data_IF_598758962851
#
_entry.id   IF_598758962851
#
_cell.length_a   1.000
_cell.length_b   1.000
_cell.length_c   1.000
_cell.angle_alpha   90.00
_cell.angle_beta   90.00
_cell.angle_gamma   90.00
#
_symmetry.space_group_name_H-M   'P 1'
#
loop_
_entity.id
_entity.type
_entity.pdbx_description
1 polymer ?
#
# COMPACT_ATOMS: atom_id res chain seq x y z
N UNK A 1 -13.85 1.11 -19.83
CA UNK A 1 -12.48 1.06 -18.65
C UNK A 1 -13.02 -0.05 -17.59
N UNK A 2 -11.87 -1.43 -18.17
CA UNK A 2 -12.18 -2.85 -17.15
C UNK A 2 -11.04 -1.71 -15.62
N UNK A 3 -11.18 -2.70 -14.91
CA UNK A 3 -10.62 -1.99 -13.30
C UNK A 3 -9.47 -3.46 -13.25
N UNK A 4 -8.60 -3.61 -13.48
CA UNK A 4 -7.50 -5.21 -13.00
C UNK A 4 -6.86 -4.92 -11.63
N UNK A 5 -7.82 -5.51 -10.46
CA UNK A 5 -6.72 -5.10 -9.38
C UNK A 5 -6.01 -6.73 -8.79
N UNK A 6 -4.86 -6.61 -8.94
CA UNK A 6 -3.96 -7.20 -8.51
C UNK A 6 -3.34 -7.35 -6.96
N UNK A 7 -4.36 -8.35 -6.31
CA UNK A 7 -4.07 -8.86 -4.78
C UNK A 7 -3.13 -9.78 -4.70
N UNK A 8 -3.04 -10.15 -3.76
CA UNK A 8 -2.06 -11.20 -2.61
C UNK A 8 -1.20 -10.92 -1.98
N UNK A 9 -0.39 -12.16 -0.84
CA UNK A 9 0.73 -11.73 -0.35
C UNK A 9 1.50 -10.62 -0.24
N UNK A 10 1.99 -9.97 0.76
CA UNK A 10 3.60 -8.99 0.77
C UNK A 10 4.61 -10.13 -0.03
N UNK A 11 5.72 -9.51 -0.72
CA UNK A 11 6.23 -10.41 -1.58
C UNK A 11 6.25 -11.42 -2.36
N UNK A 12 4.70 -11.69 -2.63
CA UNK A 12 4.16 -12.67 -3.76
C UNK A 12 4.55 -11.98 -4.95
N UNK A 13 5.22 -10.52 -5.14
CA UNK A 13 5.42 -10.38 -6.80
C UNK A 13 4.11 -9.20 -7.63
N UNK A 14 3.44 -8.90 -6.66
CA UNK A 14 2.36 -7.66 -7.25
C UNK A 14 2.53 -7.24 -7.91
N UNK A 15 3.69 -6.30 -7.87
CA UNK A 15 3.82 -5.15 -8.31
C UNK A 15 4.54 -5.15 -9.58
N UNK A 16 5.33 -7.07 -9.80
CA UNK A 16 6.36 -6.95 -10.89
C UNK A 16 5.13 -7.73 -11.81
N UNK A 17 4.31 -8.60 -11.86
CA UNK A 17 3.27 -8.48 -12.63
C UNK A 17 2.26 -7.59 -13.23
N UNK A 18 1.93 -6.93 -12.23
CA UNK A 18 1.08 -6.11 -12.30
C UNK A 18 1.73 -4.91 -13.98
N UNK A 19 3.14 -4.62 -13.77
CA UNK A 19 4.22 -3.84 -14.89
C UNK A 19 3.71 -4.87 -16.38
N UNK A 20 4.05 -6.01 -16.36
CA UNK A 20 3.81 -7.28 -17.25
C UNK A 20 3.10 -6.97 -17.88
N UNK A 21 1.39 -6.28 -17.54
CA UNK A 21 0.09 -6.24 -18.09
C UNK A 21 0.15 -5.25 -19.44
N UNK A 22 1.36 -4.19 -19.20
CA UNK A 22 1.60 -3.40 -20.05
C UNK A 22 0.52 -2.35 -20.21
N UNK A 23 -0.28 -1.80 -19.54
CA UNK A 23 -1.21 -0.74 -18.96
C UNK A 23 -1.02 -0.30 -17.97
N UNK A 24 -1.67 1.12 -17.87
CA UNK A 24 -1.30 1.77 -16.63
C UNK A 24 -1.33 1.45 -15.63
N UNK A 25 -0.63 1.45 -14.61
CA UNK A 25 -0.45 1.29 -13.12
C UNK A 25 -0.56 1.91 -11.76
N UNK A 26 -2.06 2.38 -11.79
CA UNK A 26 -2.35 2.87 -10.13
C UNK A 26 -0.82 2.16 -9.11
N UNK A 27 0.15 1.89 -8.33
CA UNK A 27 0.54 1.41 -7.20
C UNK A 27 0.61 2.68 -5.82
N UNK A 28 -0.01 1.88 -5.28
CA UNK A 28 -0.41 2.37 -3.77
C UNK A 28 0.48 2.82 -3.01
N UNK A 29 1.46 1.85 -2.95
CA UNK A 29 3.05 1.50 -2.01
C UNK A 29 3.87 3.07 -2.72
N UNK A 30 3.81 3.28 -4.21
CA UNK A 30 4.32 4.44 -4.59
C UNK A 30 3.80 5.59 -4.13
N UNK A 31 2.50 5.68 -4.46
CA UNK A 31 1.61 7.17 -3.51
C UNK A 31 2.01 7.45 -2.65
N UNK A 32 1.68 6.54 -1.31
CA UNK A 32 2.44 6.20 0.28
C UNK A 32 3.86 6.93 0.29
N UNK A 33 4.77 6.52 -0.59
CA UNK A 33 5.76 6.89 -0.69
C UNK A 33 6.34 8.61 -0.89
N UNK A 34 5.39 8.88 -2.08
CA UNK A 34 5.41 10.41 -2.59
C UNK A 34 4.35 11.28 -1.42
N UNK A 35 3.43 10.43 -1.04
CA UNK A 35 2.59 11.43 0.37
C UNK A 35 3.64 11.67 1.47
N UNK A 36 4.36 10.48 1.84
CA UNK A 36 5.28 11.72 2.99
C UNK A 36 6.25 12.11 2.31
N UNK A 37 6.66 12.14 1.27
CA UNK A 37 8.10 13.09 0.71
C UNK A 37 7.50 14.17 0.75
N UNK A 38 5.92 14.64 0.73
CA UNK A 38 5.28 15.76 -0.33
C UNK A 38 4.37 16.22 0.29
N UNK A 39 3.62 15.98 1.32
CA UNK A 39 2.15 15.65 1.37
C UNK A 39 2.57 16.29 2.72
N UNK A 40 2.92 18.10 3.05
CA UNK A 40 2.94 18.09 4.40
C UNK A 40 1.81 18.73 5.11
N UNK A 41 0.29 18.46 4.64
CA UNK A 41 -1.04 18.54 5.39
C UNK A 41 -0.63 17.01 6.17
N UNK A 42 -0.79 16.04 5.16
CA UNK A 42 -0.70 14.55 5.91
C UNK A 42 0.52 14.52 6.95
N UNK A 43 1.52 15.35 6.98
CA UNK A 43 2.72 14.99 7.99
C UNK A 43 1.81 15.66 9.64
N UNK A 44 1.36 16.90 8.85
CA UNK A 44 0.56 17.93 10.28
C UNK A 44 -0.08 16.63 10.91
N UNK A 45 -1.14 16.10 10.39
CA UNK A 45 -2.27 15.20 10.71
C UNK A 45 -1.30 14.00 11.86
N UNK A 46 -0.61 13.23 11.36
CA UNK A 46 -0.14 12.54 11.29
C UNK A 46 0.85 13.00 12.69
N UNK A 47 1.40 14.29 12.91
CA UNK A 47 2.38 14.84 13.82
C UNK A 47 1.55 15.08 14.88
N UNK A 48 0.14 16.01 14.73
CA UNK A 48 -0.80 16.17 15.73
C UNK A 48 -1.30 14.63 16.62
N UNK A 49 -1.65 13.74 15.73
CA UNK A 49 -2.01 12.39 16.33
C UNK A 49 -0.83 11.40 17.05
N UNK A 50 0.04 11.39 16.36
CA UNK A 50 1.41 10.55 17.16
C UNK A 50 2.84 11.92 17.05
N UNK A 51 2.69 13.09 17.89
CA UNK A 51 3.81 13.76 17.74
C UNK A 51 4.84 13.44 18.56
N UNK A 52 5.03 12.00 19.10
CA UNK A 52 6.34 11.83 19.63
C UNK A 52 6.82 10.84 18.41
N UNK A 53 6.36 10.63 17.24
CA UNK A 53 6.80 9.48 16.21
C UNK A 53 7.43 10.77 14.95
N UNK A 54 6.54 11.73 14.72
CA UNK A 54 6.44 12.26 13.70
C UNK A 54 6.58 13.64 13.79
N UNK A 55 8.48 14.19 13.54
CA UNK A 55 9.38 14.84 14.24
C UNK A 55 9.88 15.90 12.68
N UNK A 56 9.75 15.32 11.86
CA UNK A 56 10.67 15.28 10.61
C UNK A 56 10.26 15.77 9.29
N UNK A 57 10.01 16.72 8.49
CA UNK A 57 9.52 16.62 6.86
C UNK A 57 10.45 16.52 6.25
N UNK A 58 10.27 15.93 5.42
CA UNK A 58 9.67 15.06 4.67
C UNK A 58 9.93 13.21 5.98
N UNK A 59 8.43 12.90 6.06
CA UNK A 59 8.34 11.89 6.74
C UNK A 59 9.93 10.63 6.52
N UNK A 60 10.28 10.31 7.76
CA UNK A 60 11.01 8.99 7.34
C UNK A 60 11.13 7.88 7.52
N UNK A 61 10.97 6.72 6.83
CA UNK A 61 10.70 5.91 6.85
C UNK A 61 10.54 4.96 8.48
N UNK A 62 12.09 5.72 9.05
CA UNK A 62 11.91 4.88 10.54
C UNK A 62 10.98 5.30 11.17
N UNK A 63 10.39 6.54 11.17
CA UNK A 63 9.80 7.10 12.16
C UNK A 63 8.53 6.69 11.82
N UNK A 64 8.02 5.67 11.08
CA UNK A 64 6.84 5.46 10.78
C UNK A 64 6.83 3.57 11.14
N UNK A 65 7.93 3.15 10.83
CA UNK A 65 8.75 1.88 11.75
C UNK A 65 8.27 2.05 12.97
N UNK A 66 9.25 3.02 13.52
CA UNK A 66 9.18 3.28 14.80
C UNK A 66 7.56 3.22 15.50
N UNK A 67 6.88 4.14 14.83
CA UNK A 67 5.61 4.31 15.43
C UNK A 67 4.61 3.19 15.36
N UNK A 68 4.46 2.25 14.51
CA UNK A 68 3.79 1.06 13.79
C UNK A 68 4.60 -0.17 15.23
N UNK A 69 6.25 -0.02 15.40
CA UNK A 69 6.49 -0.37 15.92
C UNK A 69 5.84 -0.51 17.50
N UNK A 70 5.83 0.45 18.21
CA UNK A 70 5.76 0.76 19.48
C UNK A 70 4.33 0.23 19.88
N UNK A 71 3.34 0.81 19.12
CA UNK A 71 2.29 0.62 19.55
C UNK A 71 1.22 -0.04 18.57
N UNK A 72 0.74 -1.17 18.41
CA UNK A 72 -0.19 -2.03 17.28
C UNK A 72 -1.19 -0.43 16.96
N UNK A 73 -2.06 0.09 17.74
CA UNK A 73 -3.22 0.94 17.40
C UNK A 73 -2.43 2.38 16.54
N UNK A 74 -1.00 2.33 16.38
CA UNK A 74 -0.39 3.18 15.60
C UNK A 74 -0.60 3.04 14.04
N UNK A 75 -0.78 2.08 13.89
CA UNK A 75 -1.30 1.72 12.68
C UNK A 75 -2.18 1.56 12.19
N UNK A 76 -3.04 1.88 12.68
CA UNK A 76 -4.86 2.24 12.46
C UNK A 76 -4.86 3.99 12.25
N UNK A 77 -4.13 4.57 13.50
CA UNK A 77 -4.15 6.17 13.36
C UNK A 77 -3.12 6.42 12.06
N UNK A 78 -2.46 5.71 11.21
CA UNK A 78 -1.20 6.14 10.50
C UNK A 78 -2.23 5.65 8.94
N UNK A 79 -2.81 4.71 9.01
CA UNK A 79 -3.58 4.37 7.34
C UNK A 79 -5.15 5.27 7.81
N UNK A 80 -6.04 5.68 8.93
CA UNK A 80 -6.90 6.18 8.63
C UNK A 80 -6.74 7.98 8.33
N UNK A 81 -5.42 8.38 8.31
CA UNK A 81 -5.24 9.40 7.84
C UNK A 81 -4.55 9.36 6.27
N UNK A 82 -3.77 8.70 5.90
CA UNK A 82 -3.25 7.99 4.68
C UNK A 82 -4.57 7.47 3.75
N UNK A 83 -5.21 6.70 4.17
CA UNK A 83 -6.08 6.23 3.00
C UNK A 83 -7.11 6.98 2.39
N UNK A 84 -7.76 8.14 3.25
CA UNK A 84 -7.99 9.01 2.02
C UNK A 84 -7.55 9.87 1.01
N UNK A 85 -6.53 10.10 1.15
CA UNK A 85 -4.84 10.59 0.28
C UNK A 85 -5.11 10.17 -0.66
N UNK A 86 -4.60 8.53 -0.62
CA UNK A 86 -4.73 7.12 -1.70
C UNK A 86 -5.94 7.20 -2.47
N UNK A 87 -7.07 7.23 -1.85
CA UNK A 87 -8.48 7.00 -2.65
C UNK A 87 -8.70 8.36 -3.26
N UNK A 88 -8.39 9.87 -3.06
CA UNK A 88 -8.03 10.55 -3.76
C UNK A 88 -7.11 10.47 -5.06
N UNK A 89 -5.83 10.39 -4.65
CA UNK A 89 -4.84 9.63 -6.01
C UNK A 89 -5.48 8.91 -7.20
N UNK A 90 -6.20 8.26 -6.14
CA UNK A 90 -6.81 6.65 -7.54
C UNK A 90 -7.75 7.10 -8.16
N UNK A 91 -8.54 8.38 -7.32
CA UNK A 91 -9.39 8.41 -8.44
C UNK A 91 -8.98 9.65 -9.66
N UNK A 92 -8.02 10.62 -9.08
CA UNK A 92 -7.21 11.45 -10.19
C UNK A 92 -6.52 10.36 -11.24
N UNK A 93 -6.03 9.18 -10.92
CA UNK A 93 -5.60 8.20 -11.89
C UNK A 93 -6.43 7.83 -12.87
N UNK A 94 -7.47 7.30 -12.17
CA UNK A 94 -8.94 6.79 -12.98
C UNK A 94 -9.48 8.04 -13.95
N UNK A 95 -9.71 9.01 -13.51
CA UNK A 95 -9.94 10.59 -14.28
C UNK A 95 -8.71 10.52 -15.52
N UNK A 96 -7.66 10.44 -15.29
CA UNK A 96 -6.61 10.58 -16.37
C UNK A 96 -6.51 9.85 -17.10
N UNK A 97 -6.64 8.17 -16.95
CA UNK A 97 -6.71 7.14 -17.61
C UNK A 97 -7.78 7.07 -18.05
N UNK A 98 -9.15 7.64 -18.16
CA UNK A 98 -10.35 7.93 -18.77
C UNK A 98 -10.70 6.59 -20.28
N UNK A 99 -9.57 7.23 -20.91
CA UNK A 99 -9.76 6.61 -22.21
C UNK A 99 -9.37 5.48 -23.10
N UNK A 100 -8.41 5.01 -21.50
CA UNK A 100 -7.45 3.48 -21.87
C UNK A 100 -8.86 2.54 -21.58
N UNK A 101 -8.52 1.49 -22.26
CA UNK A 101 -9.54 -0.22 -22.41
C UNK A 101 -9.44 -0.72 -20.67
N UNK A 102 -8.11 -0.59 -20.16
CA UNK A 102 -7.70 -1.52 -19.09
C UNK A 102 -7.06 -0.53 -18.36
N UNK A 103 -7.05 -0.95 -17.00
CA UNK A 103 -6.14 0.10 -15.94
C UNK A 103 -6.12 -1.17 -15.07
N UNK A 104 -4.53 -1.10 -14.18
CA UNK A 104 -3.97 -1.97 -13.34
C UNK A 104 -4.37 -1.52 -11.67
N UNK A 105 -4.43 -2.26 -11.49
CA UNK A 105 -4.44 -1.80 -9.73
C UNK A 105 -3.45 -2.38 -9.22
N UNK A 106 -2.09 -1.80 -8.26
CA UNK A 106 -1.26 -2.36 -7.34
C UNK A 106 -1.50 -1.72 -6.10
N UNK A 107 -2.65 -2.43 -5.42
CA UNK A 107 -3.11 -1.78 -4.01
C UNK A 107 -3.02 -3.29 -3.23
N UNK A 108 -2.00 -2.99 -2.03
CA UNK A 108 -1.95 -4.13 -1.11
C UNK A 108 -3.36 -3.84 -0.08
N UNK A 109 -3.93 -4.70 0.20
CA UNK A 109 -5.21 -4.61 1.02
C UNK A 109 -6.28 -4.24 0.48
N UNK A 110 -6.27 -4.41 -0.96
CA UNK A 110 -7.60 -3.66 -1.69
C UNK A 110 -8.95 -3.96 -0.88
N UNK A 111 -8.93 -5.44 -0.71
CA UNK A 111 -10.51 -5.91 -0.01
C UNK A 111 -10.46 -5.59 1.28
N UNK A 112 -10.04 -5.72 1.85
CA UNK A 112 -9.72 -5.20 3.30
C UNK A 112 -9.67 -3.73 3.70
N UNK A 113 -9.79 -2.94 2.66
CA UNK A 113 -10.14 -1.53 2.67
C UNK A 113 -11.33 -0.99 1.99
N UNK A 114 -11.78 -1.77 1.13
CA UNK A 114 -13.16 -2.13 0.26
C UNK A 114 -13.17 -0.98 -0.87
N UNK A 115 -11.91 -0.78 -1.30
CA UNK A 115 -11.95 0.08 -2.56
C UNK A 115 -12.27 -0.90 -3.72
N UNK A 116 -12.38 -2.24 -4.35
CA UNK A 116 -12.62 -2.56 -4.92
C UNK A 116 -14.05 -2.65 -5.45
N UNK A 117 -14.58 -2.46 -6.47
CA UNK A 117 -16.02 -1.87 -7.48
C UNK A 117 -16.81 -3.39 -7.52
N UNK A 118 -17.76 -3.70 -8.00
CA UNK A 118 -18.76 -5.13 -8.17
C UNK A 118 -17.96 -5.31 -9.30
N UNK A 119 -17.43 -4.34 -10.45
CA UNK A 119 -16.77 -5.00 -11.52
C UNK A 119 -15.84 -4.94 -11.80
N UNK A 120 -14.68 -5.17 -10.55
CA UNK A 120 -13.40 -4.91 -10.90
C UNK A 120 -13.13 -6.40 -11.26
N UNK A 121 -12.22 -6.43 -12.00
CA UNK A 121 -11.52 -8.03 -11.75
C UNK A 121 -10.59 -8.25 -11.01
N UNK A 122 -10.73 -9.72 -10.36
CA UNK A 122 -9.35 -9.41 -9.44
C UNK A 122 -8.90 -10.49 -9.75
N UNK A 123 -7.47 -10.26 -9.75
CA UNK A 123 -5.88 -11.33 -9.83
C UNK A 123 -5.64 -11.54 -8.36
N UNK A 124 -5.67 -12.77 -8.37
CA UNK A 124 -5.05 -13.21 -6.81
C UNK A 124 -3.27 -13.78 -7.28
N UNK A 125 -2.30 -13.29 -7.00
CA UNK A 125 -0.80 -13.54 -6.96
C UNK A 125 -0.58 -14.58 -5.61
N UNK A 126 -0.43 -15.59 -6.09
CA UNK A 126 0.03 -16.54 -5.21
C UNK A 126 1.61 -16.94 -5.35
N UNK A 127 2.54 -17.10 -4.19
CA UNK A 127 3.71 -17.31 -4.69
C UNK A 127 4.18 -18.65 -3.43
N UNK A 128 5.44 -19.41 -3.68
CA UNK A 128 5.69 -20.11 -2.39
C UNK A 128 6.56 -19.52 -1.69
N UNK A 129 5.90 -20.09 -0.06
CA UNK A 129 6.58 -19.01 1.11
C UNK A 129 7.86 -19.13 0.91
N UNK A 130 8.65 -20.17 0.77
CA UNK A 130 10.24 -20.30 0.15
C UNK A 130 10.69 -18.70 -0.83
N UNK A 131 10.24 -18.50 -1.47
CA UNK A 131 10.07 -17.63 -2.53
C UNK A 131 10.33 -15.92 -1.99
N UNK A 132 9.43 -16.18 -1.13
CA UNK A 132 8.47 -14.84 -0.50
C UNK A 132 9.32 -14.30 0.56
N UNK A 133 9.48 -15.68 1.25
CA UNK A 133 11.22 -14.99 2.19
C UNK A 133 12.58 -14.54 1.57
N UNK A 134 12.58 -15.57 0.29
CA UNK A 134 13.74 -15.20 -0.30
C UNK A 134 13.57 -13.84 -0.75
N UNK A 135 12.95 -13.17 -1.26
CA UNK A 135 12.44 -12.11 -2.05
C UNK A 135 12.45 -10.70 -0.83
N UNK A 136 11.66 -11.27 0.53
CA UNK A 136 12.00 -9.93 1.15
C UNK A 136 13.11 -10.25 2.10
N UNK A 137 13.90 -11.26 2.76
CA UNK A 137 15.07 -11.08 2.84
C UNK A 137 16.34 -10.29 2.40
N UNK A 138 16.07 -9.92 0.66
CA UNK A 138 16.95 -8.80 0.04
C UNK A 138 16.22 -7.49 -0.01
N UNK A 139 15.38 -7.19 0.60
CA UNK A 139 14.79 -5.70 0.97
C UNK A 139 16.20 -5.14 2.09
N UNK A 140 16.48 -4.14 1.77
CA UNK A 140 17.16 -3.90 3.04
C UNK A 140 16.68 -3.47 4.44
N UNK A 141 15.75 -3.59 4.45
CA UNK A 141 14.78 -2.92 5.89
C UNK A 141 13.50 -4.03 5.84
N UNK A 142 14.14 -5.43 5.89
CA UNK A 142 13.27 -6.37 6.30
C UNK A 142 13.38 -6.64 7.66
N UNK A 143 11.95 -6.41 8.42
CA UNK A 143 11.59 -6.50 9.77
C UNK A 143 10.37 -8.00 9.93
N UNK A 144 11.09 -9.06 10.35
CA UNK A 144 10.16 -10.10 10.06
C UNK A 144 8.99 -9.75 11.56
N UNK A 145 9.13 -9.00 12.38
CA UNK A 145 7.82 -8.50 13.59
C UNK A 145 6.69 -7.62 12.61
N UNK A 146 7.14 -6.60 11.50
CA UNK A 146 6.59 -5.79 10.93
C UNK A 146 6.03 -6.64 9.64
N UNK A 147 6.45 -7.17 9.56
CA UNK A 147 6.10 -8.32 8.15
C UNK A 147 4.55 -8.82 8.89
N UNK A 148 4.92 -9.76 9.91
CA UNK A 148 4.01 -10.26 10.83
C UNK A 148 2.44 -9.44 11.02
N UNK A 149 2.54 -8.57 11.59
CA UNK A 149 1.66 -7.41 11.73
C UNK A 149 1.02 -6.77 10.49
N UNK A 150 1.82 -6.54 9.52
CA UNK A 150 0.62 -6.11 8.01
C UNK A 150 0.11 -7.81 7.96
N UNK A 151 0.68 -8.83 7.76
CA UNK A 151 -0.21 -10.30 7.50
C UNK A 151 -1.37 -10.41 8.22
N UNK A 152 -1.49 -9.77 9.84
CA UNK A 152 -2.66 -10.23 10.65
C UNK A 152 -3.79 -8.93 9.94
N UNK A 153 -3.81 -8.14 9.26
CA UNK A 153 -4.71 -6.92 8.53
C UNK A 153 -5.16 -7.84 7.30
N UNK A 154 -4.26 -8.53 6.74
CA UNK A 154 -4.87 -9.28 5.27
C UNK A 154 -5.48 -10.48 5.42
N UNK A 155 -7.07 -10.23 4.51
CA UNK A 155 -8.10 -10.91 4.56
C UNK A 155 -7.39 -12.29 4.20
N UNK A 156 -7.54 -13.77 4.38
CA UNK A 156 -6.99 -14.86 3.52
C UNK A 156 -7.47 -15.17 2.33
N UNK A 157 -6.84 -15.76 1.73
CA UNK A 157 -7.29 -15.91 0.61
C UNK A 157 -8.48 -16.97 0.32
N UNK A 158 -9.44 -17.02 0.16
CA UNK A 158 -10.57 -17.65 -0.13
C UNK A 158 -10.67 -18.37 -1.02
#
# INVERSE_FOLDING_TARGET
>A
MIRIAVVGDIGSGKSHIAKLFNYPVFSADSEVAKIYKTNRQCFNNLKKKLPQHFLSFPIQKEEIINAITDKEINLKKITNIIHPEIRKKMDIFLKENKKEDIVILDIPLLLENKLNKKRDIIIFIQSKKEEVIKRLKKRNNFNLDLLNKFKRIQLPPS
#
